data_IF_810518340329
#
_entry.id   IF_810518340329
#
_cell.length_a   1.000
_cell.length_b   1.000
_cell.length_c   1.000
_cell.angle_alpha   90.00
_cell.angle_beta   90.00
_cell.angle_gamma   90.00
#
_symmetry.space_group_name_H-M   'P 1'
#
loop_
_entity.id
_entity.type
_entity.pdbx_description
1 polymer ?
#
# COMPACT_ATOMS: atom_id res chain seq x y z
N UNK A 1 -13.84 71.29 28.43
CA UNK A 1 -13.69 70.90 27.37
C UNK A 1 -12.86 69.20 27.42
N UNK A 2 -13.19 68.32 27.59
CA UNK A 2 -12.67 66.93 27.63
C UNK A 2 -13.22 66.13 26.62
N UNK A 3 -11.17 65.93 25.93
CA UNK A 3 -11.38 65.24 24.82
C UNK A 3 -11.28 63.38 25.25
N UNK A 4 -12.61 62.19 24.72
CA UNK A 4 -12.49 61.20 25.28
C UNK A 4 -11.47 60.62 23.91
N UNK A 5 -10.26 59.71 24.52
CA UNK A 5 -9.64 58.81 23.04
C UNK A 5 -10.30 57.31 23.17
N UNK A 6 -11.31 57.30 22.40
CA UNK A 6 -11.18 55.84 22.55
C UNK A 6 -10.25 54.94 21.53
N UNK A 7 -9.48 53.61 22.31
CA UNK A 7 -8.35 52.95 21.47
C UNK A 7 -9.36 51.96 21.27
N UNK A 8 -9.62 51.90 19.78
CA UNK A 8 -10.14 50.48 19.42
C UNK A 8 -8.80 49.27 19.74
N UNK A 9 -9.11 49.09 20.24
CA UNK A 9 -8.12 47.01 19.95
C UNK A 9 -8.41 46.35 19.17
N UNK A 10 -8.03 46.19 17.80
CA UNK A 10 -8.27 45.51 17.00
C UNK A 10 -7.43 44.25 17.30
N UNK A 11 -8.09 43.18 17.38
CA UNK A 11 -7.66 41.71 17.75
C UNK A 11 -7.39 41.11 16.31
N UNK A 12 -6.09 41.02 16.17
CA UNK A 12 -5.78 39.87 14.97
C UNK A 12 -5.97 38.89 14.72
N UNK A 13 -7.03 38.02 14.42
CA UNK A 13 -6.93 36.82 14.23
C UNK A 13 -6.56 35.82 13.66
N UNK A 14 -5.24 35.65 14.24
CA UNK A 14 -4.46 34.85 13.54
C UNK A 14 -4.64 33.54 12.96
N UNK A 15 -5.16 33.14 11.38
CA UNK A 15 -6.09 31.92 11.26
C UNK A 15 -4.51 30.95 10.80
N UNK A 16 -4.47 30.18 11.84
CA UNK A 16 -3.01 29.77 11.53
C UNK A 16 -3.80 28.50 10.76
N UNK A 17 -2.90 28.62 9.32
CA UNK A 17 -3.71 27.65 8.40
C UNK A 17 -3.22 25.88 9.20
N UNK A 18 -4.53 24.82 9.38
CA UNK A 18 -4.58 24.06 9.87
C UNK A 18 -3.18 23.04 8.32
N UNK A 19 -1.96 22.71 8.80
CA UNK A 19 -1.17 22.36 8.62
C UNK A 19 -2.00 20.34 8.25
N UNK A 20 -2.50 20.15 7.07
CA UNK A 20 -3.21 19.09 7.02
C UNK A 20 -2.02 18.14 7.66
N UNK A 21 -2.14 17.63 8.54
CA UNK A 21 -0.99 16.91 9.50
C UNK A 21 -1.20 15.02 8.48
N UNK A 22 0.16 14.79 8.14
CA UNK A 22 0.00 13.74 7.31
C UNK A 22 -0.60 13.12 8.20
N UNK A 23 -1.70 12.04 8.27
CA UNK A 23 -2.56 11.16 9.16
C UNK A 23 -2.15 10.08 9.14
N UNK A 24 -0.83 9.52 8.66
CA UNK A 24 -0.39 7.97 8.34
C UNK A 24 -0.57 7.64 9.65
N UNK A 25 -0.96 6.15 9.53
CA UNK A 25 -1.17 5.49 10.97
C UNK A 25 -0.51 4.21 11.06
N UNK A 26 -0.20 3.64 11.87
CA UNK A 26 -0.17 2.26 11.64
C UNK A 26 -1.84 1.47 11.42
N UNK A 27 -2.05 0.91 10.38
CA UNK A 27 -3.47 -0.15 10.69
C UNK A 27 -2.37 -1.34 10.71
N UNK A 28 -3.32 -2.56 11.35
CA UNK A 28 -2.94 -3.64 11.90
C UNK A 28 -4.05 -4.62 11.25
N UNK A 29 -3.56 -5.87 10.92
CA UNK A 29 -4.72 -6.94 10.92
C UNK A 29 -3.46 -8.01 11.43
N UNK A 30 -4.26 -8.70 13.00
CA UNK A 30 -3.88 -9.52 12.87
C UNK A 30 -4.21 -11.24 13.26
N UNK A 31 -5.62 -11.02 12.18
CA UNK A 31 -5.84 -12.26 11.49
C UNK A 31 -5.40 -12.49 10.49
N UNK A 32 -4.75 -11.18 9.61
CA UNK A 32 -4.00 -12.01 8.33
C UNK A 32 -2.77 -11.10 8.43
N UNK A 33 -2.31 -11.23 10.02
CA UNK A 33 -0.74 -11.71 10.09
C UNK A 33 0.55 -10.37 9.69
N UNK A 34 -0.50 -8.99 9.63
CA UNK A 34 0.30 -7.98 9.27
C UNK A 34 0.14 -6.55 9.44
N UNK A 35 1.28 -5.57 9.53
CA UNK A 35 1.02 -4.57 9.96
C UNK A 35 1.42 -3.36 9.10
N UNK A 36 0.99 -1.95 8.45
CA UNK A 36 1.22 -1.19 7.85
C UNK A 36 1.01 0.05 7.87
N UNK A 37 1.94 1.18 7.48
CA UNK A 37 1.19 2.42 7.95
C UNK A 37 0.33 3.17 6.40
N UNK A 38 -0.49 3.53 6.71
CA UNK A 38 -1.74 4.14 5.93
C UNK A 38 -2.32 5.34 6.51
N UNK A 39 -2.48 6.12 5.10
CA UNK A 39 -2.99 7.75 5.41
C UNK A 39 -4.48 7.68 5.85
N UNK A 40 -5.25 6.35 5.80
CA UNK A 40 -6.73 6.34 6.23
C UNK A 40 -6.96 5.00 6.44
N UNK A 41 -7.85 4.50 6.92
CA UNK A 41 -8.76 3.45 7.51
C UNK A 41 -9.19 2.49 6.04
N UNK A 42 -8.48 1.50 5.34
CA UNK A 42 -8.59 0.55 4.62
C UNK A 42 -10.07 0.30 3.83
N UNK A 43 -10.48 0.26 3.37
CA UNK A 43 -12.01 -1.10 2.89
C UNK A 43 -11.34 -2.20 2.53
N UNK A 44 -12.19 -2.98 3.21
CA UNK A 44 -11.68 -4.03 3.51
C UNK A 44 -12.88 -5.15 2.37
N UNK A 45 -12.26 -6.08 1.56
CA UNK A 45 -13.07 -6.66 1.21
C UNK A 45 -11.84 -8.34 0.90
N UNK A 46 -13.07 -9.56 1.48
CA UNK A 46 -12.97 -10.84 1.28
C UNK A 46 -13.52 -11.22 0.12
N UNK A 47 -13.23 -12.67 -0.55
CA UNK A 47 -13.86 -13.21 -1.84
C UNK A 47 -12.93 -14.60 -1.63
N UNK A 48 -13.61 -15.97 -2.03
CA UNK A 48 -12.76 -16.96 -2.64
C UNK A 48 -12.30 -17.03 -4.04
N UNK A 49 -11.21 -17.66 -4.64
CA UNK A 49 -10.36 -17.33 -5.48
C UNK A 49 -9.85 -18.70 -6.04
N UNK A 50 -10.35 -19.09 -7.49
CA UNK A 50 -10.23 -20.31 -7.94
C UNK A 50 -11.05 -21.34 -7.55
N UNK A 51 -10.74 -22.47 -7.70
CA UNK A 51 -11.59 -23.50 -7.78
C UNK A 51 -11.50 -24.59 -6.12
N UNK A 52 -10.32 -23.86 -5.10
CA UNK A 52 -10.32 -24.04 -3.86
C UNK A 52 -10.71 -23.63 -2.67
N UNK A 53 -9.67 -23.95 -1.33
CA UNK A 53 -10.67 -23.16 -0.60
C UNK A 53 -9.67 -21.74 -0.02
N UNK A 54 -9.01 -21.63 -1.17
CA UNK A 54 -8.21 -20.22 -1.10
C UNK A 54 -8.72 -18.89 -1.04
N UNK A 55 -8.68 -17.79 -0.24
CA UNK A 55 -9.22 -16.61 0.26
C UNK A 55 -8.34 -15.84 -0.11
N UNK A 56 -9.00 -14.86 -1.05
CA UNK A 56 -7.75 -13.42 -0.77
C UNK A 56 -8.66 -11.92 -0.35
N UNK A 57 -7.93 -11.38 0.84
CA UNK A 57 -8.51 -10.31 1.10
C UNK A 57 -7.93 -9.18 1.23
N UNK A 58 -8.35 -7.71 0.29
CA UNK A 58 -8.16 -7.00 -0.13
C UNK A 58 -8.01 -6.15 0.90
N UNK A 59 -7.02 -5.08 1.55
CA UNK A 59 -7.62 -3.74 2.04
C UNK A 59 -6.59 -2.58 1.25
N UNK A 60 -7.74 -1.66 0.57
CA UNK A 60 -7.83 -1.08 -0.22
C UNK A 60 -7.96 0.58 -0.01
N UNK A 61 -7.25 1.61 -0.06
CA UNK A 61 -7.21 2.68 -0.15
C UNK A 61 -7.49 3.64 -1.43
N UNK A 62 -8.26 4.17 -1.75
CA UNK A 62 -8.13 5.16 -2.99
C UNK A 62 -8.64 6.63 -2.70
N UNK A 63 -7.61 7.73 -3.36
CA UNK A 63 -7.50 9.13 -2.87
C UNK A 63 -6.89 9.20 -4.35
N UNK A 64 -7.96 9.85 -5.04
CA UNK A 64 -7.70 10.67 -6.23
C UNK A 64 -7.25 9.72 -7.19
N UNK A 65 -6.04 10.12 -7.72
CA UNK A 65 -5.50 9.36 -8.26
C UNK A 65 -4.24 8.27 -7.73
N UNK A 66 -4.29 7.97 -6.68
CA UNK A 66 -2.94 7.37 -5.66
C UNK A 66 -4.02 6.36 -5.33
N UNK A 67 -3.92 4.79 -5.14
CA UNK A 67 -3.79 4.16 -4.23
C UNK A 67 -2.86 3.02 -3.54
N UNK A 68 -3.51 2.80 -2.56
CA UNK A 68 -2.67 1.53 -1.37
C UNK A 68 -3.38 0.83 -1.51
N UNK A 69 -2.66 -0.64 -2.06
CA UNK A 69 -3.37 -1.94 -1.70
C UNK A 69 -2.24 -3.16 -1.18
N UNK A 70 -3.01 -4.06 0.48
CA UNK A 70 -2.21 -4.71 0.27
C UNK A 70 -3.57 -5.78 0.24
N UNK A 71 -3.06 -6.63 -0.57
CA UNK A 71 -3.60 -8.14 -0.94
C UNK A 71 -3.17 -9.21 0.15
N UNK A 72 -3.87 -10.14 1.13
CA UNK A 72 -3.55 -11.10 1.25
C UNK A 72 -4.08 -12.39 0.75
N UNK A 73 -3.59 -13.23 0.25
CA UNK A 73 -3.99 -14.49 -0.11
C UNK A 73 -3.64 -15.88 0.89
N UNK A 74 -4.53 -16.32 1.28
CA UNK A 74 -4.40 -17.47 2.54
C UNK A 74 -4.51 -18.89 0.98
N UNK A 75 -3.74 -19.58 1.46
CA UNK A 75 -3.78 -20.82 0.05
C UNK A 75 -4.23 -21.83 1.53
N UNK A 76 -4.64 -23.10 1.01
CA UNK A 76 -4.67 -24.03 1.26
C UNK A 76 -3.44 -24.71 1.88
N UNK A 77 -2.99 -25.43 3.00
CA UNK A 77 -2.01 -26.16 3.69
C UNK A 77 -0.84 -26.19 2.60
N UNK A 78 0.37 -26.32 2.85
CA UNK A 78 1.21 -26.99 1.77
C UNK A 78 1.26 -26.70 0.60
N UNK A 79 0.68 -25.73 0.14
CA UNK A 79 0.21 -24.97 -1.33
C UNK A 79 1.39 -23.80 -1.70
N UNK A 80 1.74 -23.15 -0.51
CA UNK A 80 2.97 -22.40 -0.90
C UNK A 80 4.13 -23.20 -0.75
N UNK A 81 5.01 -23.32 -1.75
CA UNK A 81 6.66 -23.92 -1.79
C UNK A 81 7.19 -23.39 -0.04
N UNK A 82 7.68 -24.96 0.01
CA UNK A 82 8.48 -23.93 1.72
C UNK A 82 9.69 -22.99 1.70
N UNK A 83 10.10 -23.16 0.48
CA UNK A 83 11.20 -21.92 -0.23
C UNK A 83 11.31 -21.81 -1.50
N UNK A 84 10.23 -20.61 -1.64
CA UNK A 84 9.68 -19.99 -2.82
C UNK A 84 10.80 -19.22 -3.58
N UNK A 85 11.23 -19.37 -5.10
CA UNK A 85 12.26 -19.29 -5.61
C UNK A 85 11.93 -17.96 -6.36
N UNK A 86 12.68 -17.15 -7.23
CA UNK A 86 12.31 -15.70 -7.82
C UNK A 86 11.66 -16.19 -8.59
N UNK A 87 11.25 -17.58 -9.37
CA UNK A 87 10.27 -17.77 -10.59
C UNK A 87 9.12 -17.73 -9.93
N UNK A 88 8.67 -18.37 -8.60
CA UNK A 88 7.84 -18.25 -8.01
C UNK A 88 6.96 -16.87 -8.11
N UNK A 89 7.88 -15.95 -7.46
CA UNK A 89 7.24 -14.87 -7.08
C UNK A 89 6.80 -13.64 -8.18
N UNK A 90 8.01 -14.50 -9.53
CA UNK A 90 8.01 -13.58 -10.69
C UNK A 90 6.29 -13.79 -11.44
N UNK A 91 5.76 -15.22 -11.05
CA UNK A 91 4.25 -15.54 -11.62
C UNK A 91 3.31 -14.46 -11.07
N UNK A 92 3.64 -14.38 -9.82
CA UNK A 92 2.55 -14.04 -8.61
C UNK A 92 2.39 -12.48 -9.35
N UNK A 93 4.05 -12.02 -9.91
CA UNK A 93 3.93 -10.15 -9.94
C UNK A 93 3.33 -10.65 -11.44
N UNK A 94 3.58 -12.24 -12.32
CA UNK A 94 3.06 -11.51 -14.15
C UNK A 94 1.43 -11.57 -13.89
N UNK A 95 1.02 -12.39 -12.90
CA UNK A 95 -0.28 -12.49 -12.57
C UNK A 95 -1.05 -10.82 -12.58
N UNK A 96 -0.73 -10.41 -11.51
CA UNK A 96 -0.48 -9.21 -11.04
C UNK A 96 -0.58 -8.01 -12.63
N UNK A 97 0.27 -7.47 -13.22
CA UNK A 97 0.82 -7.29 -14.06
C UNK A 97 -0.56 -7.61 -15.18
N UNK A 98 -1.00 -8.72 -15.45
CA UNK A 98 -1.48 -9.41 -16.70
C UNK A 98 -2.98 -8.93 -15.86
N UNK A 99 -3.74 -9.33 -14.87
CA UNK A 99 -5.03 -8.94 -14.59
C UNK A 99 -5.08 -7.43 -13.81
N UNK A 100 -4.23 -6.16 -14.14
CA UNK A 100 -4.11 -5.08 -13.78
C UNK A 100 -4.14 -4.56 -15.52
N UNK A 101 -4.13 -4.98 -16.23
CA UNK A 101 -3.81 -4.79 -17.69
C UNK A 101 -2.61 -4.17 -17.80
N UNK A 102 -1.31 -3.98 -16.96
CA UNK A 102 -0.31 -3.18 -17.29
C UNK A 102 0.90 -3.92 -17.78
N UNK A 103 1.87 -2.91 -18.02
CA UNK A 103 3.04 -3.02 -18.88
C UNK A 103 4.00 -3.15 -17.73
N UNK A 104 4.59 -4.55 -17.39
CA UNK A 104 6.18 -4.57 -17.21
C UNK A 104 6.89 -3.87 -17.06
N UNK A 105 7.66 -3.05 -16.55
CA UNK A 105 8.53 -2.11 -16.68
C UNK A 105 9.93 -2.67 -16.27
N UNK A 106 10.36 -2.84 -15.01
CA UNK A 106 11.45 -3.43 -14.19
C UNK A 106 10.88 -4.44 -13.14
N UNK A 107 11.36 -5.60 -12.60
CA UNK A 107 11.48 -6.56 -11.92
C UNK A 107 13.03 -6.41 -10.88
N UNK A 108 13.00 -6.88 -9.61
CA UNK A 108 14.29 -7.39 -9.35
C UNK A 108 13.60 -8.50 -7.77
N UNK A 109 14.25 -9.60 -7.48
CA UNK A 109 14.76 -9.58 -6.23
C UNK A 109 14.54 -9.13 -5.07
N UNK A 110 13.67 -9.21 -3.95
CA UNK A 110 13.65 -7.94 -3.02
C UNK A 110 13.51 -9.18 -1.25
N UNK A 111 13.36 -8.03 -0.66
CA UNK A 111 13.81 -8.79 0.94
C UNK A 111 12.42 -7.83 1.19
N UNK A 112 11.17 -8.48 1.63
CA UNK A 112 10.01 -7.60 2.06
C UNK A 112 9.52 -7.90 3.14
N UNK A 113 9.64 -7.44 4.48
CA UNK A 113 9.80 -7.43 5.89
C UNK A 113 10.76 -8.84 6.64
N UNK A 114 11.67 -9.02 5.65
CA UNK A 114 12.57 -10.27 6.16
C UNK A 114 12.24 -10.95 5.50
N UNK A 115 11.48 -11.68 4.62
CA UNK A 115 11.28 -12.70 3.91
C UNK A 115 11.46 -12.35 1.95
N UNK A 116 12.24 -13.51 1.66
CA UNK A 116 12.20 -13.55 0.15
C UNK A 116 10.74 -13.15 -0.36
N UNK A 117 11.32 -11.90 -1.46
CA UNK A 117 10.06 -11.72 -2.21
C UNK A 117 10.44 -10.83 -4.21
N UNK A 118 9.84 -10.61 -4.75
CA UNK A 118 9.86 -9.53 -6.07
C UNK A 118 9.61 -8.33 -5.74
N UNK A 119 9.89 -7.33 -6.40
CA UNK A 119 9.53 -6.27 -6.34
C UNK A 119 9.58 -5.88 -7.85
N UNK A 120 8.31 -4.92 -8.60
CA UNK A 120 8.46 -4.60 -9.85
C UNK A 120 7.43 -3.23 -10.18
N UNK A 121 7.88 -2.52 -11.00
CA UNK A 121 7.19 -1.55 -11.91
C UNK A 121 6.32 -1.63 -12.89
N UNK A 122 5.02 -1.76 -12.99
CA UNK A 122 4.39 -1.59 -14.49
C UNK A 122 3.43 -0.47 -14.05
N UNK A 123 2.86 -0.04 -15.69
CA UNK A 123 2.61 1.38 -16.34
C UNK A 123 1.65 0.83 -17.07
N UNK A 124 0.80 1.73 -17.35
CA UNK A 124 -0.62 1.77 -17.31
C UNK A 124 -1.21 3.66 -17.87
N UNK A 125 -1.17 4.06 -19.60
CA UNK A 125 -1.58 5.54 -19.53
C UNK A 125 -0.51 6.22 -18.92
N UNK A 126 -1.28 6.83 -18.18
CA UNK A 126 0.15 8.10 -17.18
C UNK A 126 0.07 7.26 -15.66
N UNK A 127 -0.15 6.09 -15.65
CA UNK A 127 -0.41 5.55 -14.02
C UNK A 127 1.17 4.89 -13.92
N UNK A 128 1.78 4.85 -12.97
CA UNK A 128 2.74 3.62 -12.52
C UNK A 128 1.75 2.60 -11.68
N UNK A 129 2.17 1.43 -11.39
CA UNK A 129 2.23 0.25 -10.21
C UNK A 129 3.54 0.03 -9.89
N UNK A 130 3.83 0.31 -8.32
CA UNK A 130 4.91 -0.06 -7.91
C UNK A 130 3.98 -1.38 -7.16
N UNK A 131 4.60 -2.58 -7.16
CA UNK A 131 4.30 -3.79 -6.76
C UNK A 131 5.54 -4.80 -5.99
N UNK A 132 5.12 -5.23 -4.55
CA UNK A 132 5.80 -5.85 -3.73
C UNK A 132 5.25 -7.60 -3.50
N UNK A 133 5.87 -8.66 -3.83
CA UNK A 133 5.36 -9.68 -3.34
C UNK A 133 6.42 -10.35 -2.50
N UNK A 134 5.37 -11.30 -1.70
CA UNK A 134 6.28 -11.72 -0.61
C UNK A 134 5.19 -13.28 -0.02
N UNK A 135 5.82 -14.21 0.74
CA UNK A 135 5.08 -15.18 1.12
C UNK A 135 5.76 -15.41 2.87
N UNK A 136 4.60 -16.10 3.43
CA UNK A 136 4.96 -16.44 4.78
C UNK A 136 3.94 -17.68 5.14
N UNK A 137 4.29 -18.86 5.37
CA UNK A 137 3.65 -20.01 5.49
C UNK A 137 2.95 -20.24 4.22
N UNK A 138 1.14 -20.46 4.62
CA UNK A 138 0.44 -20.37 3.82
C UNK A 138 -0.11 -19.18 3.10
N UNK A 139 0.26 -18.34 3.51
CA UNK A 139 0.10 -17.08 2.83
C UNK A 139 1.21 -15.78 1.80
N UNK A 140 0.42 -15.70 0.80
CA UNK A 140 0.92 -14.85 -0.14
C UNK A 140 0.60 -13.57 0.08
N UNK A 141 1.18 -12.31 0.33
CA UNK A 141 0.88 -10.74 0.64
C UNK A 141 1.76 -10.30 -0.85
N UNK A 142 0.61 -9.10 -1.51
CA UNK A 142 0.97 -8.39 -2.52
C UNK A 142 0.81 -7.11 -1.99
N UNK A 143 2.06 -6.32 -1.91
CA UNK A 143 1.53 -5.05 -1.39
C UNK A 143 1.62 -3.81 -3.15
N UNK A 144 0.65 -3.39 -3.12
CA UNK A 144 0.64 -1.93 -4.54
C UNK A 144 0.47 -0.97 -4.07
N UNK A 145 1.21 0.08 -4.49
CA UNK A 145 1.45 1.50 -4.55
C UNK A 145 0.66 2.25 -6.05
N UNK A 146 -0.28 2.54 -6.30
CA UNK A 146 -0.81 3.60 -7.99
C UNK A 146 -0.48 4.64 -7.89
N UNK A 147 0.28 5.55 -8.53
CA UNK A 147 0.36 6.89 -8.68
C UNK A 147 0.71 7.39 -9.88
N UNK A 148 0.62 8.73 -10.25
CA UNK A 148 1.49 9.29 -11.49
C UNK A 148 2.61 8.20 -11.92
N UNK A 149 3.19 8.35 -13.05
CA UNK A 149 4.43 7.85 -13.69
C UNK A 149 5.64 9.13 -12.86
N UNK A 150 6.79 7.99 -12.37
CA UNK A 150 7.44 9.09 -11.61
C UNK A 150 7.56 8.93 -10.40
N UNK A 151 6.64 8.75 -9.53
CA UNK A 151 6.08 9.03 -8.31
C UNK A 151 6.20 7.59 -7.60
N UNK A 152 6.14 6.39 -8.30
CA UNK A 152 6.58 4.92 -7.56
C UNK A 152 7.66 4.75 -6.78
N UNK A 153 8.29 5.83 -6.74
CA UNK A 153 9.37 5.92 -5.34
C UNK A 153 9.38 7.14 -5.05
N UNK A 154 8.47 8.00 -5.17
CA UNK A 154 8.41 9.09 -3.81
C UNK A 154 7.83 8.57 -2.22
N UNK A 155 7.75 9.72 -1.74
CA UNK A 155 7.67 9.64 -0.38
C UNK A 155 6.65 8.49 0.06
N UNK A 156 5.51 9.00 -0.24
CA UNK A 156 4.60 8.10 0.00
C UNK A 156 4.44 6.37 0.01
N UNK A 157 4.96 6.54 -1.61
CA UNK A 157 5.35 5.21 -1.98
C UNK A 157 6.30 4.45 -1.02
N UNK A 158 7.17 4.98 -1.05
CA UNK A 158 8.38 4.54 0.09
C UNK A 158 7.97 4.04 1.56
N UNK A 159 7.38 5.26 1.95
CA UNK A 159 6.73 5.13 3.09
C UNK A 159 5.53 4.06 3.53
N UNK A 160 4.54 3.75 2.51
CA UNK A 160 3.87 2.16 2.03
C UNK A 160 4.83 0.68 2.47
N UNK A 161 5.61 0.90 1.32
CA UNK A 161 6.07 -0.12 1.28
C UNK A 161 7.19 -0.67 2.58
N UNK A 162 7.81 0.31 2.67
CA UNK A 162 8.40 0.16 4.13
C UNK A 162 8.12 -0.12 5.38
N UNK A 163 6.96 0.47 5.25
CA UNK A 163 6.45 -0.11 7.06
C UNK A 163 5.42 -1.46 6.85
N UNK A 164 5.66 -1.72 6.18
CA UNK A 164 5.11 -3.26 5.89
C UNK A 164 5.61 -4.15 6.67
N UNK A 165 5.28 -4.92 7.89
CA UNK A 165 6.20 -5.92 8.58
C UNK A 165 5.18 -7.16 8.49
N UNK A 166 4.87 -8.11 8.49
CA UNK A 166 4.83 -9.91 8.77
C UNK A 166 5.16 -9.88 10.23
N UNK A 167 4.10 -10.80 10.74
CA UNK A 167 3.67 -11.21 11.70
C UNK A 167 4.39 -12.77 12.28
#
# INVERSE_FOLDING_TARGET
MRAIFAFALLTLMQIVPATAQDQWREFRSDSDGFSVSLPQTPVITSRRIGTGNATQTMFLIESGQVAYLVSMIQLEKDKVPKNPDNAYFMNLLKNYVDGSKTTLRSNRAATVSGQPGIEGISETGNSAHFTQVTALGDRIYMLVYVGAKGQENGGDATRFRQSFKLK
#
